data_IF_774193113108
#
_entry.id   IF_774193113108
#
_cell.length_a   1.000
_cell.length_b   1.000
_cell.length_c   1.000
_cell.angle_alpha   90.00
_cell.angle_beta   90.00
_cell.angle_gamma   90.00
#
_symmetry.space_group_name_H-M   'P 1'
#
loop_
_entity.id
_entity.type
_entity.pdbx_description
1 polymer ?
#
# COMPACT_ATOMS: atom_id res chain seq x y z
N UNK A 1 -19.92 2.26 17.80
CA UNK A 1 -18.28 2.80 18.83
C UNK A 1 -18.90 3.26 20.56
N UNK A 2 -18.04 2.96 20.96
CA UNK A 2 -18.50 3.83 22.29
C UNK A 2 -18.00 4.76 22.72
N UNK A 3 -19.15 5.76 23.50
CA UNK A 3 -18.39 7.32 23.73
C UNK A 3 -18.38 7.10 24.91
N UNK A 4 -17.84 8.32 25.71
CA UNK A 4 -17.55 8.45 27.42
C UNK A 4 -19.08 8.27 28.13
N UNK A 5 -20.10 9.04 27.29
CA UNK A 5 -21.22 9.36 27.84
C UNK A 5 -22.04 7.71 28.02
N UNK A 6 -21.76 6.92 26.82
CA UNK A 6 -21.98 5.71 26.70
C UNK A 6 -21.72 4.54 27.74
N UNK A 7 -20.52 4.85 27.80
CA UNK A 7 -19.39 4.02 29.04
C UNK A 7 -19.45 3.99 30.41
N UNK A 8 -20.17 5.68 30.82
CA UNK A 8 -20.57 6.21 31.86
C UNK A 8 -22.21 5.17 32.57
N UNK A 9 -22.91 5.47 31.49
CA UNK A 9 -24.13 4.92 31.52
C UNK A 9 -24.12 3.34 32.00
N UNK A 10 -23.48 2.75 30.65
CA UNK A 10 -23.02 1.07 31.28
C UNK A 10 -22.18 0.89 32.80
N UNK A 11 -21.45 1.69 33.14
CA UNK A 11 -21.54 1.19 34.23
C UNK A 11 -21.79 1.56 35.53
N UNK A 12 -22.83 2.43 35.38
CA UNK A 12 -24.01 2.34 36.32
C UNK A 12 -25.14 1.46 36.05
N UNK A 13 -25.29 0.91 34.61
CA UNK A 13 -26.35 0.31 34.50
C UNK A 13 -26.15 -1.30 35.43
N UNK A 14 -24.49 -1.67 34.86
CA UNK A 14 -23.68 -2.95 35.55
C UNK A 14 -23.58 -2.84 37.16
N UNK A 15 -24.38 -1.50 37.76
CA UNK A 15 -23.73 -1.50 39.25
C UNK A 15 -22.47 -1.21 39.42
N UNK A 16 -21.34 -1.13 38.93
CA UNK A 16 -19.77 -0.94 39.16
C UNK A 16 -19.74 0.24 39.86
N UNK A 17 -20.42 1.29 39.58
CA UNK A 17 -20.30 2.67 40.17
C UNK A 17 -21.87 3.11 40.26
N UNK A 18 -22.30 4.03 41.46
CA UNK A 18 -23.63 4.64 41.74
C UNK A 18 -23.39 5.56 40.74
N UNK A 19 -22.54 6.73 40.99
CA UNK A 19 -22.19 7.85 40.18
C UNK A 19 -21.06 7.69 39.02
N UNK A 20 -20.83 7.93 37.91
CA UNK A 20 -19.93 8.33 37.31
C UNK A 20 -20.09 9.86 36.03
N UNK A 21 -18.97 10.83 36.03
CA UNK A 21 -19.19 11.62 34.58
C UNK A 21 -18.37 10.95 33.67
N UNK A 22 -18.86 11.31 32.46
CA UNK A 22 -18.17 11.00 30.99
C UNK A 22 -16.45 11.51 31.14
N UNK A 23 -16.35 12.85 31.88
CA UNK A 23 -15.21 12.80 31.86
C UNK A 23 -14.39 12.88 33.18
N UNK A 24 -14.60 11.59 34.24
CA UNK A 24 -14.19 10.61 34.45
C UNK A 24 -13.64 9.27 34.14
N UNK A 25 -14.67 8.57 32.82
CA UNK A 25 -14.38 7.77 32.30
C UNK A 25 -13.30 8.06 31.20
N UNK A 26 -13.39 9.10 30.54
CA UNK A 26 -11.97 9.59 29.63
C UNK A 26 -10.84 9.98 30.51
N UNK A 27 -10.73 10.30 31.34
CA UNK A 27 -9.49 10.22 32.71
C UNK A 27 -8.94 9.16 32.86
N UNK A 28 -9.88 8.04 33.25
CA UNK A 28 -9.20 6.79 33.54
C UNK A 28 -8.88 6.10 32.29
N UNK A 29 -9.58 5.95 31.27
CA UNK A 29 -9.02 5.73 29.71
C UNK A 29 -8.06 6.19 29.41
N UNK A 30 -7.69 7.35 29.73
CA UNK A 30 -6.21 8.13 29.64
C UNK A 30 -5.14 7.79 30.50
N UNK A 31 -5.26 7.39 31.40
CA UNK A 31 -4.47 7.04 32.32
C UNK A 31 -4.28 5.61 32.12
N UNK A 32 -4.55 5.06 31.72
CA UNK A 32 -4.67 3.06 31.33
C UNK A 32 -4.44 3.06 29.86
N UNK A 33 -4.19 3.91 29.16
CA UNK A 33 -4.03 4.24 27.84
C UNK A 33 -4.91 3.35 27.03
N UNK A 34 -6.38 3.36 27.29
CA UNK A 34 -7.44 2.78 26.64
C UNK A 34 -7.69 3.76 25.75
N UNK A 35 -8.31 3.41 24.28
CA UNK A 35 -9.01 3.80 23.32
C UNK A 35 -9.61 2.77 22.34
N UNK A 36 -11.31 2.90 23.32
CA UNK A 36 -12.05 1.99 22.66
C UNK A 36 -12.92 2.61 21.47
N UNK A 37 -12.83 4.20 21.29
CA UNK A 37 -13.14 4.92 19.95
C UNK A 37 -12.85 4.69 18.74
N UNK A 38 -11.07 3.82 19.50
CA UNK A 38 -10.68 3.37 17.47
C UNK A 38 -10.40 2.04 17.64
N UNK A 39 -10.49 1.79 16.19
CA UNK A 39 -10.94 0.20 15.35
C UNK A 39 -9.57 0.05 14.69
N UNK A 40 -9.00 -0.79 14.55
CA UNK A 40 -7.83 -0.77 13.65
C UNK A 40 -8.21 -2.20 12.84
N UNK A 41 -7.77 -2.10 12.22
CA UNK A 41 -7.84 -3.68 11.12
C UNK A 41 -6.95 -4.43 11.21
N UNK A 42 -7.22 -5.67 11.71
CA UNK A 42 -5.90 -6.57 11.84
C UNK A 42 -6.36 -8.41 10.55
N UNK A 43 -5.77 -8.38 9.76
CA UNK A 43 -6.32 -9.66 9.07
C UNK A 43 -5.17 -11.06 10.10
N UNK A 44 -5.88 -12.05 10.50
CA UNK A 44 -5.00 -12.91 11.03
C UNK A 44 -4.81 -14.25 9.87
N UNK A 45 -3.82 -14.30 9.55
CA UNK A 45 -3.75 -14.96 8.05
C UNK A 45 -3.27 -16.47 8.96
N UNK A 46 -3.60 -17.79 8.53
CA UNK A 46 -3.58 -19.00 9.12
C UNK A 46 -1.99 -19.26 8.65
N UNK A 47 -1.06 -19.22 9.98
CA UNK A 47 0.61 -19.74 9.46
C UNK A 47 0.76 -20.99 8.95
N UNK A 48 1.20 -21.29 7.92
CA UNK A 48 2.02 -22.81 7.78
C UNK A 48 3.20 -22.36 8.22
N UNK A 49 3.84 -23.72 8.16
CA UNK A 49 4.81 -24.21 8.40
C UNK A 49 6.18 -23.34 8.36
N UNK A 50 6.16 -23.17 6.92
CA UNK A 50 6.87 -21.96 6.54
C UNK A 50 6.79 -20.63 6.65
N UNK A 51 6.18 -20.17 6.94
CA UNK A 51 5.54 -18.67 7.18
C UNK A 51 7.03 -17.97 7.48
N UNK A 52 7.51 -18.26 8.55
CA UNK A 52 8.69 -17.73 9.65
C UNK A 52 9.81 -17.50 8.55
N UNK A 53 9.99 -18.86 7.89
CA UNK A 53 10.94 -18.48 6.77
C UNK A 53 10.98 -17.85 5.69
N UNK A 54 9.82 -17.91 5.03
CA UNK A 54 9.31 -16.97 3.91
C UNK A 54 9.35 -15.25 4.63
N UNK A 55 9.44 -15.02 5.59
CA UNK A 55 8.99 -13.80 5.99
C UNK A 55 10.43 -13.05 6.69
N UNK A 56 11.53 -14.24 6.93
CA UNK A 56 13.04 -14.21 7.33
C UNK A 56 13.77 -13.85 5.65
N UNK A 57 13.39 -14.69 4.59
CA UNK A 57 13.92 -13.90 3.90
C UNK A 57 13.38 -12.88 2.67
N UNK A 58 12.35 -12.03 2.68
CA UNK A 58 11.44 -11.10 2.52
C UNK A 58 12.71 -10.11 3.67
N UNK A 59 12.75 -10.20 4.58
CA UNK A 59 13.38 -9.23 5.43
C UNK A 59 15.16 -9.29 5.31
N UNK A 60 15.32 -10.13 5.34
CA UNK A 60 16.96 -10.53 4.85
C UNK A 60 17.55 -10.00 3.09
N UNK A 61 16.08 -10.19 2.10
CA UNK A 61 16.57 -9.12 0.76
C UNK A 61 16.52 -7.72 1.15
N UNK A 62 15.73 -7.54 2.10
CA UNK A 62 15.65 -5.87 2.12
C UNK A 62 16.95 -4.96 3.11
N UNK A 63 17.60 -5.82 4.13
CA UNK A 63 18.98 -6.03 5.01
C UNK A 63 20.36 -5.86 3.75
N UNK A 64 19.78 -6.82 2.95
CA UNK A 64 21.09 -7.16 2.07
C UNK A 64 21.13 -5.54 1.45
N UNK A 65 20.15 -5.19 0.77
CA UNK A 65 19.95 -4.50 -0.45
C UNK A 65 21.55 -3.41 -0.29
N UNK A 66 21.93 -3.26 0.83
CA UNK A 66 22.93 -1.74 0.44
C UNK A 66 24.20 -2.59 0.06
N UNK A 67 24.64 -3.67 0.66
CA UNK A 67 25.56 -4.93 0.00
C UNK A 67 25.67 -5.12 -1.20
N UNK A 68 24.17 -5.76 -1.63
CA UNK A 68 23.54 -5.56 -2.94
C UNK A 68 24.46 -5.23 -4.36
N UNK A 69 23.20 -3.60 -3.73
CA UNK A 69 24.39 -2.56 -4.25
C UNK A 69 25.41 -2.54 -4.55
N UNK A 70 26.45 -2.80 -4.03
CA UNK A 70 27.47 -2.55 -4.40
C UNK A 70 27.99 -3.66 -5.42
N UNK A 71 27.52 -4.37 -5.22
CA UNK A 71 27.60 -5.58 -6.70
C UNK A 71 26.59 -5.18 -7.54
N UNK A 72 26.06 -4.48 -8.00
CA UNK A 72 24.98 -4.09 -9.45
C UNK A 72 24.09 -4.81 -8.86
N UNK A 73 23.54 -5.07 -7.91
CA UNK A 73 22.04 -5.34 -8.29
C UNK A 73 20.69 -4.79 -7.26
N UNK A 74 20.28 -3.94 -8.13
CA UNK A 74 19.09 -3.39 -7.89
C UNK A 74 17.68 -4.31 -6.77
N UNK A 75 17.72 -3.84 -5.57
CA UNK A 75 16.64 -4.37 -4.67
C UNK A 75 15.46 -3.11 -4.76
N UNK A 76 14.32 -3.77 -5.17
CA UNK A 76 13.04 -2.42 -5.54
C UNK A 76 11.82 -3.38 -4.81
N UNK A 77 10.77 -2.74 -4.56
CA UNK A 77 9.59 -2.94 -4.15
C UNK A 77 8.41 -2.46 -5.09
N UNK A 78 7.64 -3.23 -5.90
CA UNK A 78 6.49 -3.16 -6.69
C UNK A 78 5.17 -3.07 -6.30
N UNK A 79 4.38 -1.82 -6.00
CA UNK A 79 2.76 -2.04 -5.66
C UNK A 79 2.21 -1.39 -6.58
N UNK A 80 0.70 -2.00 -7.00
CA UNK A 80 -0.32 -1.53 -7.76
C UNK A 80 -1.30 -0.68 -6.82
N UNK A 81 -1.37 0.81 -6.71
CA UNK A 81 -2.39 1.46 -6.00
C UNK A 81 -3.72 1.54 -7.50
N UNK A 82 -5.05 1.24 -7.28
CA UNK A 82 -5.70 0.80 -7.89
C UNK A 82 -7.12 1.96 -7.40
N UNK A 83 -7.98 2.19 -8.42
CA UNK A 83 -9.00 2.97 -8.06
C UNK A 83 -8.46 4.41 -7.51
N UNK A 84 -7.58 5.45 -8.16
CA UNK A 84 -7.09 6.64 -7.85
C UNK A 84 -8.34 7.33 -8.60
N UNK A 85 -9.30 8.00 -8.17
CA UNK A 85 -10.02 9.10 -8.65
C UNK A 85 -9.60 10.18 -9.07
N UNK A 86 -9.86 10.28 -10.46
CA UNK A 86 -9.53 11.82 -11.20
C UNK A 86 -11.02 12.52 -10.72
N UNK A 87 -10.78 13.53 -9.79
CA UNK A 87 -11.78 14.41 -9.71
C UNK A 87 -11.64 15.84 -9.27
N UNK A 88 -12.59 16.26 -10.06
CA UNK A 88 -12.25 18.07 -10.34
C UNK A 88 -13.54 19.17 -9.59
N UNK A 89 -13.20 19.75 -8.81
CA UNK A 89 -14.10 20.76 -8.11
C UNK A 89 -15.09 21.03 -9.35
N UNK A 90 -16.47 20.95 -8.75
CA UNK A 90 -17.75 21.59 -9.20
C UNK A 90 -17.39 23.20 -9.30
N UNK A 91 -16.94 23.76 -8.72
CA UNK A 91 -16.76 24.88 -8.72
C UNK A 91 -15.47 25.59 -8.05
N UNK A 92 -15.37 26.52 -8.01
CA UNK A 92 -13.85 27.33 -8.24
C UNK A 92 -13.83 27.82 -6.55
N UNK A 93 -12.90 27.33 -5.55
CA UNK A 93 -12.83 27.53 -3.98
C UNK A 93 -12.84 29.14 -3.88
N UNK A 94 -13.80 29.63 -2.89
CA UNK A 94 -14.00 30.84 -2.25
C UNK A 94 -12.63 31.09 -1.61
N UNK A 95 -11.94 32.22 -1.89
CA UNK A 95 -10.73 32.52 -0.88
C UNK A 95 -11.68 32.90 0.59
N UNK A 96 -9.96 32.69 1.34
CA UNK A 96 -10.51 33.57 2.74
C UNK A 96 -10.78 35.08 2.53
N UNK A 97 -11.93 35.82 3.16
CA UNK A 97 -12.17 36.76 3.62
C UNK A 97 -12.34 37.97 4.72
N UNK A 98 -12.13 38.57 5.08
CA UNK A 98 -12.50 39.54 6.86
C UNK A 98 -13.38 38.55 7.21
N UNK A 99 -13.78 38.20 8.18
CA UNK A 99 -15.22 37.25 8.81
C UNK A 99 -15.86 36.25 8.10
N UNK A 100 -15.09 35.76 7.19
CA UNK A 100 -15.14 34.46 5.95
C UNK A 100 -14.17 33.80 6.41
N UNK A 101 -13.57 32.40 6.39
CA UNK A 101 -13.25 31.46 6.27
C UNK A 101 -12.86 31.23 4.55
N UNK A 102 -12.06 30.49 4.08
CA UNK A 102 -11.94 29.94 2.94
C UNK A 102 -12.92 28.82 2.85
N UNK A 103 -14.01 28.40 1.88
CA UNK A 103 -15.20 27.47 1.34
C UNK A 103 -15.03 26.75 -0.18
N UNK A 104 -14.37 25.43 0.18
CA UNK A 104 -14.53 24.73 -1.14
C UNK A 104 -15.72 24.23 -1.18
N UNK A 105 -15.78 24.00 -2.37
CA UNK A 105 -16.77 23.30 -3.12
C UNK A 105 -16.47 21.41 -2.66
N UNK A 106 -18.14 20.96 -2.12
CA UNK A 106 -17.65 19.46 -1.18
C UNK A 106 -17.96 18.43 -2.57
N UNK A 107 -19.12 19.13 -4.14
CA UNK A 107 -19.24 18.42 -5.11
C UNK A 107 -17.95 18.11 -5.82
N UNK A 108 -17.70 17.13 -7.04
CA UNK A 108 -16.88 16.91 -7.83
C UNK A 108 -17.59 16.13 -8.93
N UNK A 109 -16.67 16.64 -9.94
CA UNK A 109 -17.03 15.97 -11.50
C UNK A 109 -16.30 15.09 -11.27
N UNK A 110 -16.60 13.69 -12.03
CA UNK A 110 -15.27 12.59 -11.42
C UNK A 110 -15.17 12.43 -13.69
N UNK A 111 -13.90 12.49 -13.58
CA UNK A 111 -13.15 11.91 -14.87
C UNK A 111 -12.88 10.28 -15.45
N UNK A 112 -13.39 9.19 -14.16
CA UNK A 112 -12.66 8.28 -14.00
C UNK A 112 -11.70 8.13 -13.11
N UNK A 113 -11.46 6.56 -12.98
CA UNK A 113 -10.57 6.33 -11.82
C UNK A 113 -9.08 5.71 -12.92
N UNK A 114 -8.27 5.83 -12.42
CA UNK A 114 -7.04 5.32 -12.82
C UNK A 114 -6.00 4.41 -11.90
N UNK A 115 -5.12 4.00 -12.29
CA UNK A 115 -4.68 2.97 -11.43
C UNK A 115 -2.63 3.71 -11.70
N UNK A 116 -2.17 3.71 -10.60
CA UNK A 116 -0.68 3.80 -10.70
C UNK A 116 -0.11 2.27 -10.36
N UNK A 117 0.89 2.15 -10.85
CA UNK A 117 2.16 1.02 -10.97
C UNK A 117 3.82 1.72 -10.00
N UNK A 118 3.77 1.51 -8.85
CA UNK A 118 4.76 2.16 -8.89
C UNK A 118 6.08 1.28 -7.99
N UNK A 119 7.31 1.38 -8.59
CA UNK A 119 8.20 0.99 -7.72
C UNK A 119 9.48 1.60 -6.74
N UNK A 120 9.61 1.15 -5.67
CA UNK A 120 10.58 1.86 -4.98
C UNK A 120 12.00 1.23 -4.69
N UNK A 121 13.24 1.83 -5.33
CA UNK A 121 14.00 1.38 -5.12
C UNK A 121 15.00 1.62 -3.47
N UNK A 122 14.91 0.53 -3.04
CA UNK A 122 15.30 0.77 -1.29
C UNK A 122 16.69 1.54 -0.83
N UNK A 123 17.40 1.26 -1.58
CA UNK A 123 18.65 1.73 -1.40
C UNK A 123 18.76 3.25 -1.85
N UNK A 124 18.26 3.62 -3.21
CA UNK A 124 18.38 5.30 -3.40
C UNK A 124 17.31 5.94 -3.24
N UNK A 125 15.84 5.21 -2.83
CA UNK A 125 14.32 5.83 -2.68
C UNK A 125 13.86 6.73 -3.45
N UNK A 126 14.55 6.03 -5.04
CA UNK A 126 13.90 6.82 -5.94
C UNK A 126 12.57 5.79 -6.28
N UNK A 127 11.72 6.61 -6.69
CA UNK A 127 10.30 5.56 -7.07
C UNK A 127 10.32 6.40 -8.90
N UNK A 128 10.08 4.92 -9.22
CA UNK A 128 9.60 5.10 -10.80
C UNK A 128 8.00 4.95 -10.39
N UNK A 129 7.70 4.98 -11.56
CA UNK A 129 5.86 5.07 -12.05
C UNK A 129 5.20 4.78 -13.31
N UNK A 130 4.40 4.77 -13.41
CA UNK A 130 3.41 4.42 -14.85
C UNK A 130 2.04 4.76 -13.92
N UNK A 131 1.52 5.62 -14.74
CA UNK A 131 -0.31 5.60 -14.63
C UNK A 131 -0.94 5.95 -15.84
N UNK A 132 -2.08 4.70 -15.73
CA UNK A 132 -2.62 4.26 -16.31
C UNK A 132 -4.44 3.70 -16.53
N UNK A 133 -4.79 3.75 -17.36
CA UNK A 133 -6.45 3.36 -17.02
C UNK A 133 -6.62 1.76 -16.68
N UNK A 134 -5.79 1.05 -17.03
CA UNK A 134 -6.08 -0.30 -16.53
C UNK A 134 -4.71 -0.97 -15.67
N UNK A 135 -4.94 -2.34 -15.33
CA UNK A 135 -3.90 -2.83 -14.59
C UNK A 135 -4.06 -4.55 -15.23
N UNK A 136 -3.72 -4.52 -16.53
CA UNK A 136 -3.74 -5.89 -16.95
C UNK A 136 -1.97 -6.46 -17.20
N UNK A 137 -2.05 -7.63 -17.25
CA UNK A 137 -0.58 -8.16 -17.30
C UNK A 137 0.08 -8.09 -18.47
N UNK A 138 -0.41 -7.04 -19.62
CA UNK A 138 0.49 -6.80 -20.64
C UNK A 138 0.36 -5.29 -19.91
N UNK A 139 -0.26 -4.39 -19.31
CA UNK A 139 0.16 -3.47 -18.51
C UNK A 139 1.46 -3.40 -17.70
N UNK A 140 1.37 -4.51 -16.61
CA UNK A 140 2.38 -4.95 -16.00
C UNK A 140 3.43 -5.13 -16.84
N UNK A 141 3.79 -5.79 -17.47
CA UNK A 141 4.74 -6.09 -18.45
C UNK A 141 5.67 -5.47 -19.06
N UNK A 142 4.62 -4.77 -19.85
CA UNK A 142 5.10 -3.16 -20.22
C UNK A 142 6.00 -2.75 -19.46
N UNK A 143 4.98 -2.17 -18.02
CA UNK A 143 5.75 -1.27 -16.86
C UNK A 143 7.45 -1.77 -16.28
N UNK A 144 7.11 -3.17 -16.77
CA UNK A 144 8.63 -3.86 -15.92
C UNK A 144 9.61 -3.47 -17.42
N UNK A 145 9.13 -3.68 -18.56
CA UNK A 145 10.25 -3.39 -19.78
C UNK A 145 10.64 -1.87 -19.56
N UNK A 146 9.62 -0.99 -19.35
CA UNK A 146 10.21 -0.01 -19.12
C UNK A 146 11.08 0.74 -17.95
N UNK A 147 10.76 0.00 -17.19
CA UNK A 147 11.95 -0.65 -15.81
C UNK A 147 13.10 -0.71 -16.09
N UNK A 148 13.24 -1.82 -16.38
CA UNK A 148 14.53 -2.60 -17.05
C UNK A 148 15.30 -1.21 -18.06
N UNK A 149 14.72 -1.25 -18.84
CA UNK A 149 15.10 0.00 -19.97
C UNK A 149 15.79 1.55 -19.41
N UNK A 150 15.93 1.40 -18.21
CA UNK A 150 16.30 2.63 -17.44
C UNK A 150 17.82 2.36 -16.86
N UNK A 151 17.84 1.29 -17.28
CA UNK A 151 19.44 0.93 -16.36
C UNK A 151 20.14 -0.27 -17.76
N UNK A 152 21.78 0.23 -16.90
CA UNK A 152 22.48 -0.38 -17.92
C UNK A 152 22.46 -2.26 -18.06
N UNK A 153 22.08 -2.41 -19.40
CA UNK A 153 22.55 -4.00 -19.59
C UNK A 153 23.08 -4.56 -18.78
N UNK A 154 22.96 -5.72 -18.08
CA UNK A 154 23.10 -6.60 -17.13
C UNK A 154 22.82 -6.12 -15.55
N UNK A 155 22.16 -5.12 -15.79
CA UNK A 155 22.20 -4.74 -14.19
C UNK A 155 20.97 -6.09 -13.84
N UNK A 156 21.44 -6.69 -12.84
CA UNK A 156 20.43 -7.67 -11.64
C UNK A 156 19.38 -7.14 -10.80
N UNK A 157 18.34 -7.65 -10.62
CA UNK A 157 16.82 -7.24 -10.62
C UNK A 157 16.80 -8.27 -8.94
N UNK A 158 16.23 -7.17 -7.80
CA UNK A 158 15.75 -8.21 -6.97
C UNK A 158 14.53 -7.45 -6.62
N UNK A 159 13.10 -7.64 -7.25
CA UNK A 159 12.05 -7.49 -7.22
C UNK A 159 11.00 -8.12 -6.01
N UNK A 160 10.70 -7.18 -5.33
CA UNK A 160 9.83 -7.42 -3.92
C UNK A 160 7.96 -7.24 -4.32
N UNK A 161 7.28 -8.10 -4.66
CA UNK A 161 6.05 -7.77 -4.72
C UNK A 161 4.99 -8.73 -4.11
N UNK A 162 3.98 -8.76 -3.89
CA UNK A 162 3.07 -9.10 -3.70
C UNK A 162 2.55 -10.38 -4.37
N UNK A 163 1.65 -11.33 -4.45
CA UNK A 163 1.02 -12.52 -5.24
C UNK A 163 -0.04 -12.51 -5.98
N UNK A 164 0.11 -10.96 -6.32
CA UNK A 164 -1.27 -10.93 -7.46
C UNK A 164 -0.70 -11.56 -8.89
N UNK A 165 -2.17 -12.21 -9.06
CA UNK A 165 -1.85 -12.86 -10.74
C UNK A 165 -1.15 -12.51 -11.90
N UNK A 166 -1.32 -11.16 -12.08
CA UNK A 166 -0.18 -10.27 -12.77
C UNK A 166 0.93 -10.37 -13.19
N UNK A 167 1.36 -10.96 -11.76
CA UNK A 167 2.91 -10.48 -11.06
C UNK A 167 3.51 -12.31 -11.86
N UNK A 168 2.85 -13.21 -11.42
CA UNK A 168 2.86 -14.41 -12.43
C UNK A 168 2.46 -14.84 -13.46
N UNK A 169 2.08 -14.14 -14.60
CA UNK A 169 1.49 -14.37 -15.74
C UNK A 169 2.11 -14.46 -16.78
N UNK A 170 1.75 -14.82 -17.77
CA UNK A 170 2.34 -15.65 -19.36
C UNK A 170 3.64 -14.37 -19.71
N UNK A 171 2.81 -13.19 -19.60
CA UNK A 171 3.19 -12.05 -20.29
C UNK A 171 4.51 -11.39 -19.68
N UNK A 172 4.44 -11.55 -18.48
CA UNK A 172 5.83 -11.45 -17.61
C UNK A 172 6.66 -12.34 -17.83
N UNK A 173 6.66 -13.88 -17.82
CA UNK A 173 7.14 -14.72 -18.08
C UNK A 173 8.10 -14.78 -19.20
N UNK A 174 7.14 -14.31 -20.49
CA UNK A 174 7.91 -13.87 -21.95
C UNK A 174 8.88 -13.08 -22.07
N UNK A 175 8.32 -12.22 -21.85
CA UNK A 175 9.56 -10.88 -21.00
C UNK A 175 10.79 -10.71 -20.61
N UNK A 176 10.56 -11.55 -19.10
CA UNK A 176 12.08 -12.21 -18.59
C UNK A 176 12.65 -13.20 -19.45
N UNK A 177 11.99 -14.26 -20.19
CA UNK A 177 12.71 -14.93 -20.99
C UNK A 177 13.33 -14.48 -22.53
N UNK A 178 12.48 -13.73 -22.76
CA UNK A 178 13.24 -12.71 -23.82
C UNK A 178 14.35 -11.77 -23.02
N UNK A 179 14.28 -11.43 -21.95
CA UNK A 179 15.53 -10.48 -21.32
C UNK A 179 16.33 -11.40 -21.22
N UNK A 180 16.77 -12.54 -20.74
CA UNK A 180 17.61 -13.08 -20.72
C UNK A 180 18.08 -14.35 -21.40
N UNK A 181 17.63 -14.43 -23.10
CA UNK A 181 18.11 -14.41 -23.95
C UNK A 181 17.65 -16.49 -23.76
N UNK A 182 16.66 -16.90 -23.05
CA UNK A 182 15.74 -17.69 -22.74
C UNK A 182 15.43 -18.53 -23.72
N UNK A 183 15.48 -19.47 -24.80
CA UNK A 183 14.93 -19.92 -25.61
C UNK A 183 14.48 -21.65 -25.34
N UNK A 184 14.29 -21.89 -24.54
CA UNK A 184 14.20 -23.24 -23.86
C UNK A 184 12.14 -23.04 -23.69
N UNK A 185 11.42 -24.40 -23.50
CA UNK A 185 10.23 -24.66 -23.28
C UNK A 185 9.75 -23.98 -21.90
N UNK A 186 8.89 -22.83 -21.87
CA UNK A 186 8.48 -21.88 -20.93
C UNK A 186 7.05 -22.68 -20.25
N UNK A 187 7.13 -23.64 -20.52
CA UNK A 187 5.86 -24.29 -20.11
C UNK A 187 4.70 -24.07 -20.21
N UNK A 188 3.63 -24.74 -19.07
CA UNK A 188 2.15 -23.71 -19.12
C UNK A 188 2.10 -23.66 -17.88
N UNK A 189 1.09 -22.73 -18.07
CA UNK A 189 0.71 -21.92 -16.26
C UNK A 189 -0.34 -23.25 -15.92
N UNK A 190 -0.08 -23.56 -14.71
CA UNK A 190 -0.88 -24.66 -14.02
C UNK A 190 -1.92 -23.92 -13.22
#
# INVERSE_FOLDING_TARGET
>A
RWTYPDLAAEAIEREIVERISPHSIGRFLREVDLKPHRVEGWINTPRDGDFTERCHDVCETYRLAPERAAEGIETCSIDEMTGVQALERAAPTKPVRPGCAERQEFEYIRHGTLTLIATFCVVTGKVFHQIGPTRTAEDFAAYLAALFAQRSAGTQWHLVMDNLNIHCSEEVVRLIAELIGFTGDLGIKG
#
